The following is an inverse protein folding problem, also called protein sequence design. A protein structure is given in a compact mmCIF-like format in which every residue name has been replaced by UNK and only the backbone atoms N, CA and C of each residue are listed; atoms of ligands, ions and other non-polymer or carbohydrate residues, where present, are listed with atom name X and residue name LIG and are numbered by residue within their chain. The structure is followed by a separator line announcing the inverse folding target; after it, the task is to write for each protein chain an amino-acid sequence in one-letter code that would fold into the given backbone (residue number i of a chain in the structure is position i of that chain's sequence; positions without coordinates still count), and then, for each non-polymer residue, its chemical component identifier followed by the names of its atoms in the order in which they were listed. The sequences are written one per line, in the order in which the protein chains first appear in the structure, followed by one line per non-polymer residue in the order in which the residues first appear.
data_IF_921292811039
#
_entry.id   IF_921292811039
#
_cell.length_a   1.000
_cell.length_b   1.000
_cell.length_c   1.000
_cell.angle_alpha   90.00
_cell.angle_beta   90.00
_cell.angle_gamma   90.00
#
_symmetry.space_group_name_H-M   'P 1'
#
loop_
_entity.id
_entity.type
_entity.pdbx_description
1 polymer ?
#
# COMPACT_ATOMS: atom_id res chain seq x y z
N UNK A 1 -18.27 30.49 -2.84
CA UNK A 1 -18.75 31.15 -3.83
C UNK A 1 -17.06 31.06 -4.92
N UNK A 2 -17.27 30.06 -5.86
CA UNK A 2 -15.67 29.85 -6.44
C UNK A 2 -15.76 30.73 -7.58
N UNK A 3 -14.85 31.77 -7.88
CA UNK A 3 -14.96 32.74 -8.70
C UNK A 3 -13.94 32.77 -9.71
N UNK A 4 -13.94 32.68 -10.87
CA UNK A 4 -12.87 32.60 -11.82
C UNK A 4 -12.86 33.52 -13.01
N UNK A 5 -11.76 34.24 -13.11
CA UNK A 5 -11.63 35.16 -13.96
C UNK A 5 -10.40 35.23 -15.18
N UNK A 6 -10.38 35.49 -16.90
CA UNK A 6 -9.64 35.53 -17.71
C UNK A 6 -9.91 36.83 -18.01
N UNK A 7 -8.20 37.58 -17.96
CA UNK A 7 -8.23 38.60 -18.12
C UNK A 7 -7.15 38.90 -19.84
N UNK A 8 -7.58 40.08 -20.27
CA UNK A 8 -7.23 40.33 -21.70
C UNK A 8 -5.48 39.99 -21.12
N UNK A 9 -4.79 40.10 -22.01
CA UNK A 9 -3.27 39.80 -22.32
C UNK A 9 -3.12 41.57 -23.03
N UNK A 10 -1.39 41.30 -23.09
CA UNK A 10 -0.89 42.15 -23.93
C UNK A 10 -0.91 42.22 -25.54
N UNK A 11 -0.95 41.04 -25.51
CA UNK A 11 -1.53 40.88 -26.85
C UNK A 11 -3.18 41.51 -27.59
N UNK A 12 -4.19 41.38 -26.83
CA UNK A 12 -5.49 41.76 -27.39
C UNK A 12 -4.68 43.98 -27.66
N UNK A 13 -3.82 44.13 -27.66
CA UNK A 13 -3.48 46.02 -27.42
C UNK A 13 -3.76 46.27 -29.24
N UNK A 14 -4.61 46.46 -30.16
CA UNK A 14 -5.40 46.36 -31.19
C UNK A 14 -5.41 45.23 -31.95
N UNK A 15 -5.74 44.37 -31.71
CA UNK A 15 -5.81 42.88 -31.75
C UNK A 15 -6.91 42.10 -30.85
N UNK A 16 -7.66 41.41 -31.80
CA UNK A 16 -8.82 40.67 -31.27
C UNK A 16 -7.58 39.84 -30.11
N UNK A 17 -8.58 39.12 -29.56
CA UNK A 17 -7.88 37.67 -28.64
C UNK A 17 -9.58 36.97 -28.11
N UNK A 18 -9.51 35.33 -28.22
CA UNK A 18 -10.25 34.64 -27.41
C UNK A 18 -10.12 34.08 -25.96
N UNK A 19 -11.07 34.97 -25.32
CA UNK A 19 -10.95 34.49 -24.10
C UNK A 19 -12.15 33.40 -23.84
N UNK A 20 -11.44 32.53 -22.95
CA UNK A 20 -12.49 31.12 -22.52
C UNK A 20 -12.15 30.35 -21.29
N UNK A 21 -13.15 30.13 -20.60
CA UNK A 21 -13.20 29.55 -19.51
C UNK A 21 -14.00 28.28 -19.47
N UNK A 22 -13.81 27.41 -18.72
CA UNK A 22 -14.46 25.97 -18.15
C UNK A 22 -14.89 25.54 -17.04
N UNK A 23 -15.90 25.72 -16.42
CA UNK A 23 -16.00 25.99 -14.91
C UNK A 23 -16.97 24.33 -14.87
N UNK A 24 -16.43 23.47 -13.53
CA UNK A 24 -17.60 22.31 -13.54
C UNK A 24 -18.01 22.69 -11.81
N UNK A 25 -19.55 22.57 -12.28
CA UNK A 25 -20.29 22.47 -10.91
C UNK A 25 -20.67 21.59 -9.74
N UNK A 26 -19.67 21.41 -8.82
CA UNK A 26 -19.91 20.27 -8.01
C UNK A 26 -21.27 19.92 -7.47
N UNK A 27 -22.01 21.13 -7.06
CA UNK A 27 -23.37 21.13 -6.98
C UNK A 27 -24.47 21.90 -7.57
N UNK A 28 -25.72 21.51 -7.58
CA UNK A 28 -26.83 22.15 -8.51
C UNK A 28 -26.66 23.88 -8.19
N UNK A 29 -27.01 24.43 -8.75
CA UNK A 29 -26.80 25.89 -8.35
C UNK A 29 -26.85 26.59 -10.09
N UNK A 30 -26.71 28.38 -9.39
CA UNK A 30 -26.96 29.09 -10.44
C UNK A 30 -25.60 29.78 -10.88
N UNK A 31 -25.30 30.04 -12.24
CA UNK A 31 -24.05 30.05 -12.90
C UNK A 31 -24.47 31.53 -13.36
N UNK A 32 -23.39 32.74 -13.18
CA UNK A 32 -23.35 34.12 -13.32
C UNK A 32 -22.02 34.29 -13.93
N UNK A 33 -22.26 34.68 -15.32
CA UNK A 33 -21.11 34.91 -16.20
C UNK A 33 -21.44 36.60 -16.63
N UNK A 34 -20.35 37.24 -16.54
CA UNK A 34 -20.76 38.52 -16.63
C UNK A 34 -19.10 38.84 -17.82
N UNK A 35 -18.76 40.10 -18.58
CA UNK A 35 -17.88 40.79 -19.09
C UNK A 35 -17.36 41.91 -18.41
N UNK A 36 -15.90 42.15 -18.26
CA UNK A 36 -15.98 44.03 -17.36
C UNK A 36 -14.95 44.66 -18.06
N UNK A 37 -14.82 45.86 -18.05
CA UNK A 37 -13.66 46.83 -18.32
C UNK A 37 -13.29 47.70 -17.23
N UNK A 38 -11.93 47.26 -16.49
CA UNK A 38 -11.65 48.27 -15.44
C UNK A 38 -10.35 48.83 -15.24
N UNK A 39 -10.18 48.90 -16.68
CA UNK A 39 -9.26 49.73 -17.16
C UNK A 39 -9.68 51.54 -18.22
N UNK A 40 -8.65 52.23 -18.08
CA UNK A 40 -8.97 53.48 -18.84
C UNK A 40 -9.03 53.37 -20.63
N UNK A 41 -9.25 52.15 -20.84
CA UNK A 41 -8.39 52.06 -22.28
C UNK A 41 -10.12 51.47 -23.03
N UNK A 42 -10.36 51.71 -24.24
CA UNK A 42 -12.20 51.07 -24.74
C UNK A 42 -11.75 49.74 -24.88
N UNK A 43 -12.44 48.49 -24.49
CA UNK A 43 -12.39 47.31 -24.58
C UNK A 43 -13.84 47.01 -25.08
N UNK A 44 -14.26 46.65 -26.24
CA UNK A 44 -15.17 45.54 -27.10
C UNK A 44 -15.19 44.25 -26.86
N UNK A 45 -16.60 44.10 -26.31
CA UNK A 45 -16.24 42.69 -26.51
C UNK A 45 -17.47 42.43 -27.45
N UNK A 46 -16.90 40.66 -28.60
CA UNK A 46 -17.57 40.07 -28.77
C UNK A 46 -17.90 38.87 -29.48
N UNK A 47 -18.60 38.19 -29.73
CA UNK A 47 -19.13 36.56 -29.66
C UNK A 47 -19.51 35.65 -28.45
N UNK A 48 -20.12 36.81 -27.47
CA UNK A 48 -20.17 36.21 -26.09
C UNK A 48 -21.68 35.05 -25.75
N UNK A 49 -20.57 33.51 -25.53
CA UNK A 49 -21.68 32.38 -25.69
C UNK A 49 -21.13 31.81 -24.38
N UNK A 50 -22.38 31.26 -23.82
CA UNK A 50 -21.95 30.52 -22.77
C UNK A 50 -22.73 28.77 -23.23
N UNK A 51 -21.84 28.37 -22.71
CA UNK A 51 -22.48 26.86 -23.29
C UNK A 51 -22.87 25.35 -22.12
N UNK A 52 -24.13 25.02 -22.14
CA UNK A 52 -24.14 24.28 -21.03
C UNK A 52 -24.35 22.91 -21.14
N UNK A 53 -23.15 21.96 -20.49
CA UNK A 53 -22.91 20.58 -20.95
C UNK A 53 -23.38 19.75 -20.01
N UNK A 54 -24.95 19.12 -19.89
CA UNK A 54 -25.15 18.12 -18.60
C UNK A 54 -24.42 17.14 -18.77
N UNK A 55 -24.11 16.32 -17.36
CA UNK A 55 -23.64 15.10 -17.46
C UNK A 55 -24.95 14.22 -17.61
N UNK A 56 -24.09 13.61 -18.63
CA UNK A 56 -24.63 12.02 -19.27
C UNK A 56 -25.18 11.07 -18.46
N UNK A 57 -27.19 11.03 -18.22
CA UNK A 57 -26.89 10.02 -17.55
C UNK A 57 -27.37 8.79 -18.45
N UNK A 58 -26.08 7.31 -17.78
CA UNK A 58 -26.18 6.63 -18.76
C UNK A 58 -27.50 5.42 -18.71
N UNK A 59 -27.32 5.74 -17.40
CA UNK A 59 -28.42 4.69 -16.68
C UNK A 59 -29.71 4.85 -15.56
N UNK A 60 -30.70 4.51 -15.63
CA UNK A 60 -31.44 4.93 -15.02
C UNK A 60 -32.58 3.31 -14.32
N UNK A 61 -32.64 2.94 -13.26
CA UNK A 61 -34.00 2.31 -13.34
C UNK A 61 -34.77 2.42 -11.85
N UNK A 62 -35.75 1.82 -12.09
CA UNK A 62 -36.94 1.90 -11.06
C UNK A 62 -37.50 0.15 -10.25
N UNK A 63 -37.37 -0.05 -9.55
CA UNK A 63 -37.65 -1.48 -9.30
C UNK A 63 -38.81 -1.43 -8.06
N UNK A 64 -39.69 -2.46 -8.61
CA UNK A 64 -40.83 -2.90 -7.14
C UNK A 64 -39.98 -3.39 -6.05
N UNK A 65 -41.00 -3.46 -5.29
CA UNK A 65 -39.92 -3.79 -3.60
C UNK A 65 -39.57 -4.89 -3.58
N UNK A 66 -39.56 -6.17 -4.77
CA UNK A 66 -38.73 -7.41 -4.40
C UNK A 66 -37.60 -7.68 -5.76
N UNK A 67 -37.52 -5.87 -6.21
CA UNK A 67 -36.18 -5.78 -6.90
C UNK A 67 -36.73 -5.75 -8.57
N UNK A 68 -37.89 -6.09 -8.94
CA UNK A 68 -38.50 -6.26 -10.40
C UNK A 68 -38.35 -5.09 -10.65
N UNK A 69 -37.32 -4.95 -12.26
CA UNK A 69 -37.13 -3.75 -12.86
C UNK A 69 -38.70 -3.01 -13.29
N UNK A 70 -38.83 -2.45 -13.06
CA UNK A 70 -40.41 -1.54 -13.54
C UNK A 70 -40.36 -1.24 -15.03
N UNK A 71 -40.85 -1.85 -16.15
CA UNK A 71 -40.33 -1.52 -17.33
C UNK A 71 -41.17 -0.65 -17.85
N UNK A 72 -40.53 0.44 -18.44
CA UNK A 72 -41.30 1.18 -19.19
C UNK A 72 -41.34 3.01 -18.36
N UNK A 73 -40.26 2.89 -17.56
CA UNK A 73 -40.00 4.22 -17.02
C UNK A 73 -38.37 4.35 -16.38
N UNK A 74 -37.69 2.73 -17.03
CA UNK A 74 -36.40 2.70 -16.99
C UNK A 74 -35.80 3.74 -17.98
N UNK A 75 -34.47 4.49 -17.94
CA UNK A 75 -33.93 5.05 -19.16
C UNK A 75 -32.66 4.51 -19.30
N UNK A 76 -31.83 4.27 -20.40
CA UNK A 76 -30.70 3.67 -21.10
C UNK A 76 -30.42 4.72 -22.30
N UNK A 77 -29.48 5.43 -21.95
CA UNK A 77 -28.83 6.74 -22.81
C UNK A 77 -27.35 5.76 -23.90
N UNK A 78 -27.66 5.02 -24.70
CA UNK A 78 -25.97 4.79 -25.80
C UNK A 78 -25.11 3.88 -24.54
N UNK A 79 -24.39 2.79 -25.19
CA UNK A 79 -23.28 2.34 -24.30
C UNK A 79 -23.98 0.82 -23.28
N UNK A 80 -23.34 0.09 -23.09
CA UNK A 80 -23.57 -0.89 -22.39
C UNK A 80 -24.26 -0.98 -21.04
N UNK A 81 -25.37 -1.76 -20.95
CA UNK A 81 -26.15 -1.51 -19.63
C UNK A 81 -24.72 -1.78 -18.62
N UNK A 82 -25.11 -1.05 -17.50
CA UNK A 82 -24.69 -1.16 -15.81
C UNK A 82 -25.62 -2.61 -15.71
N UNK A 83 -24.36 -3.90 -15.46
CA UNK A 83 -25.38 -5.14 -14.83
C UNK A 83 -25.28 -4.79 -13.84
N UNK A 84 -24.92 -4.00 -12.62
CA UNK A 84 -24.85 -3.80 -10.99
C UNK A 84 -26.37 -2.66 -10.59
N UNK A 85 -27.65 -3.28 -10.55
CA UNK A 85 -28.72 -3.26 -10.22
C UNK A 85 -29.08 -3.02 -9.45
N UNK A 86 -30.32 -3.52 -8.79
CA UNK A 86 -31.04 -3.46 -7.41
C UNK A 86 -29.96 -4.39 -6.41
N UNK A 87 -29.73 -3.47 -5.15
CA UNK A 87 -28.88 -3.80 -4.22
C UNK A 87 -27.77 -3.89 -4.33
N UNK A 88 -27.19 -3.42 -5.19
CA UNK A 88 -25.75 -3.17 -5.66
C UNK A 88 -25.49 -4.32 -6.45
N UNK A 89 -26.13 -5.43 -6.93
CA UNK A 89 -25.99 -6.72 -7.26
C UNK A 89 -26.06 -7.14 -8.58
N UNK A 90 -25.33 -7.30 -8.84
CA UNK A 90 -24.89 -8.17 -10.43
C UNK A 90 -26.54 -8.81 -10.80
N UNK A 91 -27.19 -8.05 -12.47
CA UNK A 91 -28.01 -9.05 -12.69
C UNK A 91 -27.51 -9.79 -14.19
N UNK A 92 -27.39 -11.30 -13.95
CA UNK A 92 -27.41 -12.27 -14.77
C UNK A 92 -28.65 -11.97 -16.34
N UNK A 93 -27.53 -12.10 -17.08
CA UNK A 93 -28.51 -12.00 -18.38
C UNK A 93 -28.11 -13.53 -19.67
N UNK A 94 -27.47 -13.74 -19.56
CA UNK A 94 -27.00 -15.03 -19.93
C UNK A 94 -28.02 -15.87 -20.56
N UNK A 95 -28.79 -16.24 -19.64
CA UNK A 95 -29.69 -17.02 -19.54
C UNK A 95 -31.20 -16.35 -19.62
N UNK A 96 -31.48 -15.46 -19.76
CA UNK A 96 -32.22 -14.59 -20.45
C UNK A 96 -33.20 -14.90 -18.54
N UNK A 97 -32.75 -14.93 -17.91
CA UNK A 97 -33.24 -15.72 -16.13
C UNK A 97 -33.55 -14.55 -15.25
N UNK A 98 -32.74 -13.40 -15.89
CA UNK A 98 -32.60 -11.77 -15.35
C UNK A 98 -32.46 -12.21 -13.75
N UNK A 99 -31.68 -13.44 -13.11
CA UNK A 99 -31.38 -13.62 -11.76
C UNK A 99 -30.50 -12.75 -11.01
N UNK A 100 -30.59 -12.27 -9.85
CA UNK A 100 -29.44 -11.23 -9.43
C UNK A 100 -28.47 -12.11 -8.19
N UNK A 101 -27.33 -11.96 -8.96
CA UNK A 101 -26.23 -12.74 -8.32
C UNK A 101 -25.78 -11.79 -6.70
N UNK A 102 -26.48 -13.00 -5.49
CA UNK A 102 -26.11 -12.28 -4.30
C UNK A 102 -24.34 -13.09 -3.46
N UNK A 103 -23.94 -13.88 -4.67
CA UNK A 103 -22.63 -14.97 -3.92
C UNK A 103 -22.87 -15.61 -3.39
N UNK A 104 -23.60 -16.37 -2.83
CA UNK A 104 -23.74 -17.50 -2.19
C UNK A 104 -25.36 -18.18 -2.89
N UNK A 105 -26.07 -17.18 -3.28
CA UNK A 105 -27.74 -17.68 -3.95
C UNK A 105 -27.19 -16.83 -5.40
N UNK A 106 -28.50 -17.01 -5.90
CA UNK A 106 -29.03 -16.78 -7.34
C UNK A 106 -30.40 -16.22 -6.56
N UNK A 107 -30.56 -14.80 -6.55
CA UNK A 107 -32.02 -14.52 -6.27
C UNK A 107 -32.85 -14.29 -7.52
N UNK A 108 -34.23 -14.50 -6.92
CA UNK A 108 -35.22 -14.06 -8.37
C UNK A 108 -36.57 -12.87 -7.98
N UNK A 109 -36.21 -12.06 -8.50
CA UNK A 109 -37.09 -10.61 -8.33
C UNK A 109 -38.18 -10.93 -8.84
N UNK A 110 -38.51 -11.91 -9.79
CA UNK A 110 -40.22 -12.24 -10.25
C UNK A 110 -41.16 -13.11 -9.49
N UNK A 111 -40.18 -14.37 -8.51
CA UNK A 111 -41.20 -14.56 -7.53
C UNK A 111 -40.25 -14.24 -6.09
N UNK A 112 -39.71 -13.16 -5.62
CA UNK A 112 -39.11 -13.01 -4.95
C UNK A 112 -38.38 -13.82 -3.54
N UNK A 113 -37.61 -14.71 -3.91
CA UNK A 113 -37.11 -15.97 -3.48
C UNK A 113 -35.79 -16.42 -4.12
N UNK A 114 -35.23 -17.01 -3.25
CA UNK A 114 -34.09 -17.82 -3.77
C UNK A 114 -34.16 -19.18 -4.63
N UNK A 115 -33.56 -19.75 -5.33
CA UNK A 115 -33.48 -20.86 -5.84
C UNK A 115 -32.94 -21.86 -5.10
N UNK A 116 -32.37 -21.67 -4.23
CA UNK A 116 -31.60 -22.77 -3.70
C UNK A 116 -31.89 -22.43 -2.22
N UNK A 117 -31.68 -23.94 -1.54
CA UNK A 117 -31.77 -23.25 0.23
C UNK A 117 -30.83 -22.76 0.49
N UNK A 118 -30.63 -22.24 1.73
CA UNK A 118 -30.10 -20.94 2.35
C UNK A 118 -28.91 -22.02 3.67
N UNK A 119 -27.44 -21.72 2.88
CA UNK A 119 -26.38 -22.67 3.04
C UNK A 119 -26.15 -22.30 5.05
N UNK A 120 -26.95 -21.09 5.61
CA UNK A 120 -26.46 -20.44 6.91
C UNK A 120 -27.85 -20.19 7.78
N UNK A 121 -29.09 -21.23 7.13
CA UNK A 121 -30.55 -21.58 7.52
C UNK A 121 -30.69 -21.43 9.09
N UNK A 122 -29.69 -22.01 9.57
CA UNK A 122 -29.51 -22.11 11.07
C UNK A 122 -29.07 -20.89 11.93
N UNK A 123 -28.49 -19.66 10.92
CA UNK A 123 -27.85 -18.83 11.65
C UNK A 123 -29.21 -17.54 11.89
N UNK A 124 -29.23 -16.23 13.12
CA UNK A 124 -29.52 -15.36 12.56
C UNK A 124 -30.95 -15.13 12.47
N UNK A 125 -31.61 -15.97 13.18
CA UNK A 125 -33.04 -16.06 13.38
C UNK A 125 -33.64 -16.50 12.86
N UNK A 126 -33.03 -17.25 11.36
CA UNK A 126 -33.48 -17.69 10.46
C UNK A 126 -34.28 -19.05 9.99
N UNK A 127 -34.41 -19.67 11.22
CA UNK A 127 -34.76 -20.95 11.83
C UNK A 127 -36.46 -20.90 11.65
N UNK A 128 -36.71 -19.84 12.07
CA UNK A 128 -38.31 -19.98 12.13
C UNK A 128 -38.98 -19.58 10.32
N UNK A 129 -37.84 -19.27 9.25
CA UNK A 129 -38.61 -18.92 8.61
C UNK A 129 -38.26 -20.28 7.24
N UNK A 130 -38.82 -20.02 6.25
CA UNK A 130 -38.05 -20.81 5.19
C UNK A 130 -37.49 -20.46 4.48
N UNK A 131 -36.21 -21.48 4.16
CA UNK A 131 -34.77 -21.67 3.38
C UNK A 131 -34.69 -20.92 2.10
N UNK A 132 -35.54 -20.23 1.46
CA UNK A 132 -35.87 -19.71 0.68
C UNK A 132 -36.38 -18.65 0.38
N UNK A 133 -36.57 -17.97 1.92
CA UNK A 133 -37.13 -16.34 1.76
C UNK A 133 -35.98 -15.12 1.78
N UNK A 134 -36.83 -14.28 1.47
CA UNK A 134 -35.56 -13.28 1.37
C UNK A 134 -36.05 -11.62 2.01
N UNK A 135 -35.37 -11.23 2.78
CA UNK A 135 -35.43 -10.34 3.83
C UNK A 135 -36.51 -10.76 4.61
N UNK A 136 -36.53 -11.48 5.25
CA UNK A 136 -37.62 -12.14 6.52
C UNK A 136 -39.24 -11.34 6.34
N UNK A 137 -39.52 -11.92 4.36
CA UNK A 137 -40.37 -11.31 3.73
C UNK A 137 -40.87 -9.34 3.92
N UNK A 138 -39.90 -8.87 3.85
CA UNK A 138 -40.10 -7.17 3.91
C UNK A 138 -38.69 -7.10 3.45
N UNK A 139 -38.70 -6.68 1.87
CA UNK A 139 -37.81 -6.04 1.56
C UNK A 139 -37.41 -4.89 0.88
N UNK A 140 -38.52 -4.01 1.75
CA UNK A 140 -37.90 -2.95 1.10
C UNK A 140 -37.66 -2.21 2.94
N UNK A 141 -37.48 -3.34 4.21
CA UNK A 141 -36.47 -3.00 4.87
C UNK A 141 -35.10 -3.76 5.89
N UNK A 142 -35.66 -5.32 4.78
CA UNK A 142 -34.03 -6.04 5.15
C UNK A 142 -33.28 -6.22 3.83
N UNK A 143 -32.28 -6.73 3.91
CA UNK A 143 -31.50 -7.03 2.77
C UNK A 143 -30.50 -7.84 2.91
N UNK A 144 -30.31 -9.40 2.26
CA UNK A 144 -29.29 -9.93 2.35
C UNK A 144 -28.14 -9.72 1.29
N UNK A 145 -27.42 -9.30 1.76
CA UNK A 145 -25.99 -8.91 1.08
C UNK A 145 -24.99 -9.85 0.39
N UNK A 146 -24.90 -11.39 0.74
CA UNK A 146 -24.35 -12.27 0.30
C UNK A 146 -24.68 -13.47 -0.04
N UNK A 147 -26.28 -13.65 -0.21
CA UNK A 147 -27.04 -14.71 0.12
C UNK A 147 -26.94 -15.74 0.82
N UNK A 148 -26.84 -15.49 2.37
CA UNK A 148 -26.86 -16.02 3.46
C UNK A 148 -27.95 -15.37 5.04
N UNK A 149 -27.56 -14.45 4.72
CA UNK A 149 -28.36 -14.01 6.35
C UNK A 149 -29.23 -12.56 5.59
N UNK A 150 -30.30 -12.07 6.42
CA UNK A 150 -30.95 -10.97 5.79
C UNK A 150 -30.34 -9.67 6.93
N UNK A 151 -30.20 -8.48 6.47
CA UNK A 151 -29.77 -7.80 7.88
C UNK A 151 -31.11 -6.58 7.54
N UNK A 152 -31.61 -5.55 8.96
CA UNK A 152 -32.35 -4.57 8.72
C UNK A 152 -31.67 -3.12 8.30
N UNK A 153 -31.97 -2.81 7.10
CA UNK A 153 -31.20 -1.19 6.42
C UNK A 153 -32.50 -0.28 7.49
N UNK A 154 -32.79 -0.39 8.43
CA UNK A 154 -33.73 0.62 9.18
C UNK A 154 -33.22 0.64 10.69
N UNK A 155 -32.67 0.02 11.17
CA UNK A 155 -32.11 0.28 12.64
C UNK A 155 -31.56 1.37 13.21
N UNK A 156 -31.23 1.64 14.66
CA UNK A 156 -30.26 2.24 15.14
C UNK A 156 -28.65 1.94 14.60
N UNK A 157 -28.51 1.10 14.31
CA UNK A 157 -27.15 0.48 13.40
C UNK A 157 -27.72 0.55 11.67
N UNK A 158 -28.48 1.15 11.32
CA UNK A 158 -28.63 1.45 9.71
C UNK A 158 -27.69 2.01 9.08
N UNK A 159 -26.15 2.37 9.65
CA UNK A 159 -25.35 2.96 8.87
C UNK A 159 -24.53 1.67 8.00
N UNK A 160 -24.99 0.33 8.48
CA UNK A 160 -24.82 -1.06 7.99
C UNK A 160 -24.73 -1.23 6.34
N UNK A 161 -26.33 -1.35 6.12
CA UNK A 161 -26.85 -0.98 4.81
C UNK A 161 -26.71 -0.09 3.44
N UNK A 162 -26.65 0.97 4.32
CA UNK A 162 -27.01 2.35 3.21
C UNK A 162 -25.43 2.17 2.39
N UNK A 163 -24.53 1.98 3.39
CA UNK A 163 -23.31 2.28 2.90
C UNK A 163 -22.60 1.68 1.55
N UNK A 164 -23.39 0.30 1.38
CA UNK A 164 -22.73 -1.10 0.58
C UNK A 164 -23.45 -0.88 -0.89
N UNK A 165 -24.26 0.02 -1.33
CA UNK A 165 -24.71 0.44 -3.09
C UNK A 165 -23.36 1.51 -3.65
N UNK A 166 -22.57 2.41 -2.85
CA UNK A 166 -21.84 3.60 -3.46
C UNK A 166 -21.02 3.65 -3.07
N UNK A 167 -20.44 3.24 -1.79
CA UNK A 167 -18.98 3.12 -1.19
C UNK A 167 -18.30 1.57 -1.98
N UNK A 168 -17.48 2.32 -3.06
CA UNK A 168 -16.11 1.53 -3.01
C UNK A 168 -15.80 1.45 -1.90
N UNK A 169 -16.12 -0.50 -1.40
CA UNK A 169 -15.56 -0.96 -0.04
C UNK A 169 -13.84 -0.46 -0.62
N UNK A 170 -13.70 0.41 0.33
CA UNK A 170 -12.17 0.77 0.00
C UNK A 170 -11.67 -0.44 0.83
N UNK A 171 -11.48 -1.56 -0.51
CA UNK A 171 -10.21 -2.82 -0.30
C UNK A 171 -8.68 -1.78 -0.10
N UNK A 172 -8.73 -0.48 0.65
CA UNK A 172 -7.58 -0.43 0.57
C UNK A 172 -6.79 -1.51 1.75
N UNK A 173 -6.08 -2.42 1.15
CA UNK A 173 -5.15 -2.94 1.67
C UNK A 173 -3.98 -2.16 2.07
N UNK A 174 -4.13 -1.43 3.21
CA UNK A 174 -3.49 -0.30 3.66
C UNK A 174 -2.15 -0.93 4.73
N UNK A 175 -1.02 -0.42 4.08
CA UNK A 175 0.07 -0.57 4.52
C UNK A 175 0.88 0.81 5.09
N UNK A 176 0.34 0.93 6.28
CA UNK A 176 0.76 2.27 6.99
C UNK A 176 2.67 1.64 8.02
N UNK A 177 3.48 2.92 7.76
CA UNK A 177 4.35 3.02 8.55
C UNK A 177 4.34 4.21 9.32
N UNK A 178 4.49 3.83 10.49
CA UNK A 178 5.04 4.57 11.97
C UNK A 178 6.86 4.64 12.34
N UNK A 179 6.83 5.59 13.22
CA UNK A 179 8.79 5.38 13.50
C UNK A 179 8.66 6.41 14.16
N UNK A 180 9.33 5.68 15.23
CA UNK A 180 9.96 6.28 17.00
C UNK A 180 11.54 6.22 16.76
N UNK A 181 12.25 6.71 17.77
CA UNK A 181 13.88 6.95 17.63
C UNK A 181 14.06 5.25 17.72
N UNK A 182 13.65 4.76 18.03
CA UNK A 182 14.39 2.74 18.27
C UNK A 182 13.62 2.46 17.64
N UNK A 183 12.43 2.50 17.25
CA UNK A 183 11.62 1.59 15.94
C UNK A 183 10.87 1.86 14.70
N UNK A 184 10.65 0.95 14.31
CA UNK A 184 9.60 1.17 12.54
C UNK A 184 9.02 0.14 12.76
N UNK A 185 7.46 0.48 13.34
CA UNK A 185 6.62 -0.60 12.87
C UNK A 185 5.90 -0.08 11.47
N UNK A 186 6.00 -1.32 11.17
CA UNK A 186 4.82 -1.61 9.47
C UNK A 186 3.56 -2.02 9.80
N UNK A 187 2.50 -1.50 9.87
CA UNK A 187 0.69 -2.27 9.72
C UNK A 187 0.24 -2.51 8.63
N UNK A 188 0.50 -3.99 8.13
CA UNK A 188 -0.43 -4.17 7.07
C UNK A 188 -1.82 -4.48 7.66
N UNK A 189 -3.62 -3.71 7.37
CA UNK A 189 -4.48 -3.79 7.65
C UNK A 189 -5.04 -4.53 6.35
N UNK A 190 -6.22 -5.45 6.47
CA UNK A 190 -6.84 -6.18 5.51
C UNK A 190 -8.41 -6.07 5.70
N UNK A 191 -9.29 -6.36 5.06
CA UNK A 191 -10.35 -5.72 4.69
C UNK A 191 -10.96 -6.78 4.24
N UNK A 192 -11.11 -7.53 4.95
CA UNK A 192 -12.24 -8.62 3.95
C UNK A 192 -13.48 -8.62 3.46
N UNK A 193 -14.23 -9.23 2.56
CA UNK A 193 -15.77 -9.14 1.83
C UNK A 193 -16.73 -8.44 2.54
N UNK A 194 -16.29 -9.09 4.30
CA UNK A 194 -17.80 -8.75 5.20
C UNK A 194 -17.13 -7.43 6.24
N UNK A 195 -16.30 -6.25 5.83
CA UNK A 195 -16.28 -5.12 6.17
C UNK A 195 -15.33 -5.61 7.55
N UNK A 196 -15.03 -7.39 7.78
CA UNK A 196 -14.07 -7.24 8.95
C UNK A 196 -12.37 -7.02 9.08
N UNK A 197 -11.44 -5.96 9.68
CA UNK A 197 -10.58 -5.69 9.72
C UNK A 197 -9.48 -6.66 10.08
N UNK A 198 -8.35 -7.23 9.91
CA UNK A 198 -7.22 -7.80 10.46
C UNK A 198 -6.03 -6.67 10.19
N UNK A 199 -5.44 -6.55 10.92
CA UNK A 199 -4.56 -5.40 11.19
C UNK A 199 -3.30 -6.78 11.64
N UNK A 200 -2.24 -6.91 11.03
CA UNK A 200 -0.77 -7.53 11.61
C UNK A 200 0.24 -6.19 11.65
N UNK A 201 0.98 -5.99 12.79
CA UNK A 201 2.25 -5.33 12.96
C UNK A 201 2.78 -5.89 12.82
N UNK A 202 4.23 -5.40 12.67
CA UNK A 202 5.67 -6.07 12.18
C UNK A 202 6.67 -4.91 12.57
N UNK A 203 7.38 -5.04 14.04
CA UNK A 203 8.69 -3.80 14.26
C UNK A 203 9.64 -4.13 14.11
N UNK A 204 10.49 -3.35 13.49
CA UNK A 204 11.80 -3.45 13.44
C UNK A 204 12.51 -2.46 14.34
N UNK A 205 13.67 -3.05 15.65
CA UNK A 205 13.72 -1.98 16.55
C UNK A 205 15.59 -2.30 16.10
N UNK A 206 15.76 -1.02 17.07
CA UNK A 206 17.36 -0.91 16.68
C UNK A 206 17.64 0.65 17.39
N UNK A 207 19.11 1.35 17.44
CA UNK A 207 19.21 2.48 17.79
C UNK A 207 18.81 3.54 16.61
N UNK A 208 18.59 4.77 17.56
CA UNK A 208 18.59 5.60 17.38
C UNK A 208 19.10 6.22 15.15
N UNK A 209 20.45 5.85 15.40
CA UNK A 209 21.34 5.90 13.72
C UNK A 209 20.83 4.84 12.96
N UNK A 210 20.25 3.68 13.79
CA UNK A 210 20.01 2.53 12.74
C UNK A 210 18.75 2.85 12.07
N UNK A 211 17.68 2.67 13.09
CA UNK A 211 16.25 3.49 12.17
C UNK A 211 16.36 4.24 11.75
N UNK A 212 17.14 5.67 11.52
CA UNK A 212 17.18 6.55 10.74
C UNK A 212 17.57 6.27 9.72
N UNK A 213 18.55 5.34 9.39
CA UNK A 213 18.93 5.29 8.17
C UNK A 213 17.85 3.84 7.27
N UNK A 214 16.99 3.67 7.35
CA UNK A 214 16.32 2.65 6.93
C UNK A 214 15.33 3.31 6.37
N UNK A 215 15.36 3.24 5.05
CA UNK A 215 13.83 3.76 3.79
C UNK A 215 12.47 3.31 4.75
N UNK A 216 11.62 3.80 4.19
CA UNK A 216 9.71 3.31 4.45
C UNK A 216 10.17 2.21 2.91
N UNK A 217 10.78 1.99 2.47
CA UNK A 217 10.25 1.48 1.22
C UNK A 217 11.36 -0.15 2.05
N UNK A 218 12.15 -0.45 2.29
CA UNK A 218 13.12 -1.24 2.75
C UNK A 218 12.59 -1.46 4.20
N UNK A 219 11.80 -0.70 4.70
CA UNK A 219 11.03 -1.60 6.22
C UNK A 219 9.72 -2.10 5.82
N UNK A 220 9.17 -1.86 5.01
CA UNK A 220 7.81 -2.66 4.04
C UNK A 220 8.40 -3.71 3.72
N UNK A 221 9.16 -4.18 2.76
CA UNK A 221 10.34 -5.12 2.33
C UNK A 221 10.40 -5.51 3.44
N UNK A 222 11.46 -5.93 4.47
CA UNK A 222 11.45 -6.39 5.80
C UNK A 222 9.81 -7.05 6.30
N UNK A 223 9.55 -5.92 6.57
CA UNK A 223 8.43 -6.32 7.42
C UNK A 223 7.44 -7.00 6.49
N UNK A 224 7.21 -7.47 5.30
CA UNK A 224 6.49 -8.45 4.84
C UNK A 224 6.87 -9.96 4.76
N UNK A 225 8.41 -10.03 4.64
CA UNK A 225 9.03 -11.32 4.84
C UNK A 225 8.81 -11.59 6.93
N UNK A 226 9.06 -10.74 7.08
CA UNK A 226 8.95 -11.15 8.62
C UNK A 226 7.49 -11.59 9.20
N UNK A 227 5.92 -10.91 8.45
CA UNK A 227 4.53 -11.41 8.14
C UNK A 227 4.27 -12.64 7.82
N UNK A 228 4.93 -13.46 6.58
CA UNK A 228 5.36 -14.28 6.18
C UNK A 228 5.89 -15.17 6.57
N UNK A 229 7.15 -15.12 7.85
CA UNK A 229 7.47 -16.08 8.49
C UNK A 229 6.99 -15.79 9.97
N UNK A 230 6.31 -15.41 10.36
CA UNK A 230 5.18 -15.16 11.73
C UNK A 230 5.73 -14.74 12.22
N UNK A 231 6.85 -13.59 12.13
CA UNK A 231 7.71 -12.98 13.10
C UNK A 231 7.30 -11.58 13.45
N UNK A 232 6.46 -11.03 14.66
CA UNK A 232 6.26 -10.14 14.95
C UNK A 232 7.20 -8.99 15.07
N UNK A 233 8.28 -9.31 15.71
CA UNK A 233 9.96 -8.04 15.91
C UNK A 233 10.97 -8.67 15.20
N UNK A 234 11.72 -7.94 14.97
CA UNK A 234 13.37 -8.02 14.67
C UNK A 234 14.19 -6.49 15.09
N UNK A 235 15.35 -7.26 15.58
CA UNK A 235 16.32 -6.19 16.11
C UNK A 235 17.34 -6.13 14.60
N UNK A 236 17.41 -4.92 14.61
CA UNK A 236 18.72 -3.93 13.51
C UNK A 236 20.06 -4.05 14.38
N UNK A 237 20.73 -4.96 13.92
CA UNK A 237 21.84 -4.39 14.83
C UNK A 237 22.92 -3.45 13.70
N UNK A 238 22.49 -3.10 12.37
CA UNK A 238 23.52 -2.82 11.81
C UNK A 238 23.08 -1.89 10.68
N UNK A 239 23.41 -0.73 10.00
CA UNK A 239 23.01 -0.21 8.62
C UNK A 239 23.87 -0.02 8.01
N UNK A 240 23.75 1.58 7.21
CA UNK A 240 24.38 2.44 6.68
C UNK A 240 25.91 2.74 7.27
N UNK A 241 26.86 2.61 7.04
CA UNK A 241 27.99 3.33 6.94
C UNK A 241 28.71 3.88 6.82
N UNK A 242 29.87 4.98 7.07
CA UNK A 242 30.59 5.37 6.52
C UNK A 242 32.16 5.06 6.45
N UNK A 243 33.14 5.04 5.29
CA UNK A 243 34.28 4.45 5.81
C UNK A 243 35.20 4.26 6.55
N UNK A 244 35.01 4.94 7.57
CA UNK A 244 35.91 5.47 9.10
C UNK A 244 35.18 4.21 9.90
N UNK A 245 33.61 4.75 9.85
CA UNK A 245 32.78 3.36 10.82
C UNK A 245 33.24 1.47 10.30
N UNK A 246 33.21 1.90 9.17
CA UNK A 246 33.45 0.34 8.43
C UNK A 246 34.91 -0.13 9.21
N UNK A 247 36.28 0.62 8.58
CA UNK A 247 36.97 0.55 9.41
C UNK A 247 37.30 0.45 10.66
N UNK A 248 36.88 1.09 11.54
CA UNK A 248 36.40 0.74 12.66
C UNK A 248 35.88 -0.77 13.72
N UNK A 249 34.96 -0.70 12.74
CA UNK A 249 34.52 -1.98 12.83
C UNK A 249 35.37 -3.27 12.49
N UNK A 250 35.99 -3.21 11.48
CA UNK A 250 36.88 -4.17 10.97
C UNK A 250 38.05 -4.23 12.30
N UNK A 251 38.42 -2.89 12.57
CA UNK A 251 39.29 -3.26 14.05
C UNK A 251 38.62 -3.93 15.06
N UNK A 252 37.58 -3.34 15.24
CA UNK A 252 37.19 -3.96 16.78
C UNK A 252 37.26 -5.36 16.70
N UNK A 253 36.83 -5.66 15.49
CA UNK A 253 36.10 -7.05 15.25
C UNK A 253 37.69 -7.92 15.47
N UNK A 254 39.03 -7.68 14.55
CA UNK A 254 39.80 -7.92 14.83
C UNK A 254 41.11 -7.88 15.80
N UNK A 255 41.03 -7.08 16.93
CA UNK A 255 41.48 -6.53 18.16
C UNK A 255 40.94 -7.53 19.22
N UNK A 256 39.91 -8.56 19.29
CA UNK A 256 39.64 -9.18 20.28
C UNK A 256 40.82 -10.34 20.37
N UNK A 257 40.55 -11.33 21.29
CA UNK A 257 41.33 -12.41 21.30
C UNK A 257 40.73 -13.53 19.85
N UNK A 258 41.37 -13.79 19.14
CA UNK A 258 40.86 -14.86 18.10
C UNK A 258 40.17 -13.79 17.26
N UNK A 259 39.99 -12.89 17.27
CA UNK A 259 39.74 -11.64 16.28
C UNK A 259 40.19 -12.01 14.95
N UNK A 260 41.61 -11.79 14.38
CA UNK A 260 42.12 -12.10 13.59
C UNK A 260 41.37 -12.98 12.55
N UNK A 261 41.72 -14.70 13.01
CA UNK A 261 41.28 -15.49 12.44
C UNK A 261 39.76 -15.59 12.26
N UNK A 262 38.67 -15.06 13.40
CA UNK A 262 37.63 -15.28 12.82
C UNK A 262 37.46 -14.37 11.51
N UNK A 263 37.90 -13.17 11.80
CA UNK A 263 37.58 -12.07 10.43
C UNK A 263 38.01 -12.30 9.00
N UNK A 264 39.27 -13.13 8.97
CA UNK A 264 39.41 -14.47 8.04
C UNK A 264 38.34 -15.58 7.05
N UNK A 265 37.66 -15.60 8.44
CA UNK A 265 36.56 -17.23 8.06
C UNK A 265 35.53 -15.83 8.00
N UNK A 266 35.23 -14.37 8.34
CA UNK A 266 34.00 -13.97 7.91
C UNK A 266 34.36 -13.18 6.63
N UNK A 267 35.50 -12.53 6.16
CA UNK A 267 35.18 -11.53 5.63
C UNK A 267 35.48 -12.10 3.38
N UNK A 268 35.23 -11.53 2.52
CA UNK A 268 35.89 -12.01 1.50
C UNK A 268 37.57 -11.57 1.30
N UNK A 269 38.26 -12.02 0.19
CA UNK A 269 39.35 -11.53 -0.05
C UNK A 269 39.72 -9.92 -0.30
N UNK A 270 38.49 -9.20 -0.42
CA UNK A 270 38.68 -7.66 0.06
C UNK A 270 38.95 -7.30 1.30
N UNK A 271 38.04 -7.98 2.13
CA UNK A 271 38.25 -7.29 3.42
C UNK A 271 39.57 -8.05 4.01
N UNK A 272 39.81 -9.12 3.95
CA UNK A 272 41.17 -10.02 4.07
C UNK A 272 42.43 -8.83 3.80
N UNK A 273 42.50 -8.29 2.89
CA UNK A 273 43.73 -7.27 2.82
C UNK A 273 43.62 -6.13 3.55
N UNK A 274 42.22 -5.63 4.18
CA UNK A 274 42.17 -4.52 5.33
C UNK A 274 42.34 -4.89 6.62
N UNK A 275 42.34 -6.41 6.78
CA UNK A 275 42.81 -7.30 8.05
C UNK A 275 44.52 -7.56 7.97
N UNK A 276 44.90 -7.59 7.07
CA UNK A 276 46.00 -7.59 6.64
C UNK A 276 47.21 -5.82 7.11
N UNK A 277 46.19 -5.38 6.70
CA UNK A 277 46.77 -3.63 7.23
C UNK A 277 46.67 -4.11 8.80
N UNK A 278 45.49 -4.42 9.02
CA UNK A 278 45.59 -4.24 10.61
C UNK A 278 46.95 -5.01 11.35
N UNK A 279 47.13 -6.07 11.27
CA UNK A 279 48.15 -6.90 11.05
C UNK A 279 49.23 -6.39 11.09
N UNK A 280 49.92 -6.01 9.86
CA UNK A 280 50.96 -4.85 10.01
C UNK A 280 51.03 -3.58 10.90
N UNK A 281 49.76 -3.16 11.31
CA UNK A 281 50.03 -2.19 11.72
C UNK A 281 49.88 -2.48 13.55
N UNK A 282 49.57 -3.35 13.67
CA UNK A 282 49.99 -3.94 15.28
C UNK A 282 51.49 -4.74 15.45
N UNK A 283 51.93 -5.32 14.36
CA UNK A 283 53.52 -5.95 14.20
C UNK A 283 54.65 -4.83 14.18
N UNK A 284 53.92 -3.29 13.47
CA UNK A 284 55.10 -2.27 14.10
C UNK A 284 54.80 -1.20 14.64
N UNK A 285 54.16 -1.68 16.15
CA UNK A 285 53.62 -1.02 17.03
C UNK A 285 53.21 0.37 17.08
N UNK A 286 52.20 0.85 15.79
CA UNK A 286 51.53 1.77 15.35
C UNK A 286 49.98 1.75 16.63
N UNK A 287 49.60 3.07 16.84
CA UNK A 287 48.40 3.28 17.82
C UNK A 287 46.95 2.78 16.98
N UNK A 288 46.16 2.57 18.06
CA UNK A 288 44.82 2.61 16.98
C UNK A 288 44.07 3.68 16.26
N UNK A 289 44.69 4.66 16.94
CA UNK A 289 43.90 5.90 15.53
C UNK A 289 44.67 5.68 13.77
N UNK A 290 46.45 5.35 14.13
CA UNK A 290 46.94 5.34 12.79
C UNK A 290 46.79 3.98 11.87
N UNK A 291 46.65 2.53 12.87
CA UNK A 291 45.96 1.49 11.86
C UNK A 291 44.57 1.72 11.34
N UNK A 292 43.48 2.63 11.87
CA UNK A 292 42.15 2.89 11.74
C UNK A 292 42.50 3.91 10.56
N UNK A 293 43.47 4.91 10.61
CA UNK A 293 43.40 5.06 9.31
C UNK A 293 44.51 4.53 7.79
N UNK A 294 45.06 3.88 8.75
CA UNK A 294 45.52 2.99 7.05
C UNK A 294 44.79 1.76 6.82
N UNK A 295 43.37 1.17 7.24
CA UNK A 295 42.57 0.68 7.20
C UNK A 295 41.94 1.46 5.89
N UNK A 296 41.57 2.76 6.52
CA UNK A 296 40.36 3.67 5.85
C UNK A 296 41.79 3.72 4.00
N UNK A 297 42.62 4.27 4.36
CA UNK A 297 43.36 3.84 3.04
C UNK A 297 43.42 2.85 2.29
N UNK A 298 43.70 1.41 2.59
CA UNK A 298 43.52 0.45 2.38
C UNK A 298 42.00 -0.08 1.89
N UNK A 299 40.72 0.62 2.39
CA UNK A 299 39.67 0.54 2.12
C UNK A 299 39.48 1.56 0.60
N UNK A 300 39.52 2.55 0.85
CA UNK A 300 39.29 3.43 -0.31
C UNK A 300 39.93 3.36 -1.49
N UNK A 301 41.43 2.73 -1.83
CA UNK A 301 42.13 2.24 -2.62
C UNK A 301 41.43 0.99 -3.26
N UNK A 302 40.95 0.01 -2.45
CA UNK A 302 40.40 -1.19 -3.04
C UNK A 302 39.03 -0.77 -3.75
N UNK A 303 38.45 0.11 -3.34
CA UNK A 303 37.11 0.57 -3.48
C UNK A 303 36.14 0.11 -2.01
N UNK A 304 35.57 1.20 -1.40
CA UNK A 304 34.68 0.94 -0.42
C UNK A 304 33.31 0.01 -0.94
N UNK A 305 32.60 -0.07 -1.36
CA UNK A 305 31.71 -1.02 -1.92
C UNK A 305 32.45 -2.59 -2.30
N UNK A 306 33.78 -2.37 -2.60
CA UNK A 306 33.82 -3.98 -2.76
C UNK A 306 34.15 -4.53 -1.93
N UNK A 307 34.80 -3.78 -0.77
CA UNK A 307 34.95 -4.37 0.78
C UNK A 307 33.84 -4.21 1.40
N UNK A 308 33.00 -3.42 1.90
CA UNK A 308 31.77 -3.78 2.62
C UNK A 308 30.30 -3.04 1.71
N UNK A 309 29.02 -3.62 1.76
CA UNK A 309 28.31 -3.00 1.24
C UNK A 309 27.40 -1.96 1.93
N UNK A 310 28.15 -2.46 3.39
CA UNK A 310 27.58 -1.09 4.29
C UNK A 310 28.15 0.18 3.99
N UNK A 311 28.92 0.55 2.86
CA UNK A 311 29.27 1.45 2.53
C UNK A 311 28.96 2.09 1.08
N UNK A 312 27.51 1.61 0.89
CA UNK A 312 26.81 1.95 -0.80
C UNK A 312 26.58 3.03 -1.01
N UNK A 313 25.82 3.65 -1.55
CA UNK A 313 25.10 4.91 -1.69
C UNK A 313 23.77 4.30 -0.77
N UNK A 314 22.82 4.71 0.49
CA UNK A 314 21.97 4.91 1.01
C UNK A 314 20.73 5.07 0.23
N UNK A 315 20.48 5.57 -0.84
CA UNK A 315 19.54 6.40 -1.79
C UNK A 315 19.56 5.05 -3.33
N UNK A 316 20.45 4.38 -3.32
CA UNK A 316 21.07 3.20 -4.22
C UNK A 316 20.39 2.01 -3.97
N UNK A 317 20.98 1.49 -2.88
CA UNK A 317 21.12 0.51 -2.20
C UNK A 317 21.17 0.61 -0.49
N UNK A 318 20.02 -0.01 0.39
CA UNK A 318 19.84 0.24 1.88
C UNK A 318 20.19 -1.30 2.41
N UNK A 319 21.32 -1.25 2.72
CA UNK A 319 22.40 -2.29 3.35
C UNK A 319 21.63 -2.84 5.16
N UNK A 320 20.88 -3.70 5.73
CA UNK A 320 20.50 -3.80 6.69
C UNK A 320 20.81 -5.12 7.80
N UNK A 321 21.17 -5.14 8.46
CA UNK A 321 21.73 -6.74 9.20
C UNK A 321 20.41 -6.89 10.69
N UNK A 322 19.63 -7.83 10.53
CA UNK A 322 18.78 -8.10 11.59
C UNK A 322 19.62 -9.40 11.80
N UNK A 323 19.81 -9.03 13.91
CA UNK A 323 20.49 -10.64 14.41
C UNK A 323 19.07 -11.91 14.23
N UNK A 324 20.21 -12.48 13.75
CA UNK A 324 19.66 -14.05 14.17
C UNK A 324 18.93 -14.22 14.71
N UNK A 325 19.82 -14.41 16.49
CA UNK A 325 19.38 -14.95 17.33
C UNK A 325 18.35 -14.35 17.69
N UNK A 326 17.76 -13.16 17.91
CA UNK A 326 16.46 -12.34 18.01
C UNK A 326 15.67 -12.84 17.52
N UNK A 327 15.74 -13.80 16.43
CA UNK A 327 14.89 -13.92 15.57
C UNK A 327 13.93 -15.73 16.36
N UNK A 328 14.53 -16.03 17.16
CA UNK A 328 14.80 -17.12 17.72
C UNK A 328 14.19 -17.81 16.61
N UNK A 329 12.62 -19.40 16.76
CA UNK A 329 12.82 -20.12 16.54
C UNK A 329 11.82 -19.96 14.75
N UNK A 330 11.70 -18.68 14.56
CA UNK A 330 11.41 -18.57 13.03
C UNK A 330 12.62 -17.88 12.34
N UNK A 331 13.73 -18.21 12.94
CA UNK A 331 14.91 -17.84 12.29
C UNK A 331 14.77 -18.23 10.30
N UNK A 332 14.90 -19.48 10.22
CA UNK A 332 14.82 -20.52 9.06
C UNK A 332 13.42 -20.17 8.57
N UNK A 333 12.29 -19.82 8.99
CA UNK A 333 11.11 -19.22 8.16
C UNK A 333 11.28 -18.15 7.54
N UNK A 334 12.09 -17.15 8.53
CA UNK A 334 12.58 -15.87 7.87
C UNK A 334 13.41 -15.87 6.68
N UNK A 335 14.42 -16.54 6.87
CA UNK A 335 15.14 -16.47 5.82
C UNK A 335 14.50 -17.11 4.94
N UNK A 336 13.48 -18.07 4.55
CA UNK A 336 13.07 -18.67 3.60
C UNK A 336 11.92 -17.47 3.31
N UNK A 337 11.43 -16.82 3.87
CA UNK A 337 10.36 -15.31 3.06
C UNK A 337 11.51 -14.26 2.61
N UNK A 338 12.16 -13.76 3.28
CA UNK A 338 14.07 -13.28 2.75
C UNK A 338 13.78 -13.85 1.23
N UNK A 339 14.26 -14.77 1.25
CA UNK A 339 14.57 -15.52 -0.07
C UNK A 339 13.82 -15.50 -1.35
N UNK A 340 12.64 -15.32 -0.53
CA UNK A 340 11.47 -15.39 -1.76
C UNK A 340 11.36 -13.98 -2.25
N UNK A 341 11.57 -12.77 -1.61
CA UNK A 341 11.04 -11.43 -1.87
C UNK A 341 11.64 -10.75 -2.82
N UNK A 342 11.05 -10.41 -3.62
CA UNK A 342 11.40 -9.42 -5.21
C UNK A 342 12.07 -8.60 -4.43
N UNK A 343 11.87 -7.68 -3.31
CA UNK A 343 12.47 -6.37 -2.83
C UNK A 343 13.83 -6.50 -2.42
N UNK A 344 14.23 -7.84 -1.91
CA UNK A 344 15.89 -8.15 -1.35
C UNK A 344 16.52 -8.83 -2.64
N UNK A 345 17.46 -8.37 -3.07
CA UNK A 345 18.40 -8.12 -3.98
C UNK A 345 19.29 -9.35 -3.73
N UNK A 346 20.00 -9.13 -2.17
CA UNK A 346 21.10 -10.28 -2.08
C UNK A 346 21.01 -10.48 -0.45
N UNK A 347 20.73 -11.85 -0.19
CA UNK A 347 20.72 -12.07 1.39
C UNK A 347 22.08 -12.51 1.87
N UNK A 348 22.95 -12.70 2.75
CA UNK A 348 23.90 -13.42 3.36
C UNK A 348 23.24 -13.64 4.50
N UNK A 349 22.88 -15.12 5.19
CA UNK A 349 22.64 -15.74 6.62
C UNK A 349 23.20 -16.77 7.03
N UNK A 350 23.02 -16.89 8.12
CA UNK A 350 23.40 -18.21 9.25
C UNK A 350 23.56 -19.40 8.28
N UNK A 351 22.44 -19.69 7.55
CA UNK A 351 21.79 -20.77 6.48
C UNK A 351 22.12 -20.65 5.46
N UNK A 352 23.33 -19.47 4.99
CA UNK A 352 23.90 -19.68 3.68
C UNK A 352 25.24 -20.57 3.73
N UNK A 353 25.44 -21.74 2.89
CA UNK A 353 26.26 -22.40 3.45
C UNK A 353 27.86 -22.16 3.01
N UNK A 354 28.15 -21.50 1.86
CA UNK A 354 28.91 -20.79 1.42
C UNK A 354 29.88 -20.10 2.23
N UNK A 355 29.17 -19.27 3.33
CA UNK A 355 29.54 -17.95 4.53
C UNK A 355 28.51 -17.73 4.96
N UNK A 356 28.39 -18.60 6.29
CA UNK A 356 27.15 -18.30 7.27
C UNK A 356 27.72 -17.12 7.96
N UNK A 357 26.87 -15.91 7.59
CA UNK A 357 26.76 -15.00 8.43
C UNK A 357 26.14 -15.04 9.64
N UNK A 358 26.79 -14.44 10.94
CA UNK A 358 26.14 -14.54 12.09
C UNK A 358 24.90 -13.39 12.29
N UNK A 359 24.28 -13.04 11.11
CA UNK A 359 23.55 -11.84 11.00
C UNK A 359 22.35 -12.31 9.89
N UNK A 360 21.36 -11.62 9.71
CA UNK A 360 21.13 -11.42 8.08
C UNK A 360 21.03 -10.35 7.88
N UNK A 361 21.94 -10.13 7.00
CA UNK A 361 22.43 -9.19 5.87
C UNK A 361 21.64 -8.87 4.81
N UNK A 362 20.92 -7.94 4.83
CA UNK A 362 20.00 -8.19 3.77
C UNK A 362 20.27 -6.50 2.59
N UNK A 363 20.12 -6.28 1.54
CA UNK A 363 20.17 -5.48 0.43
C UNK A 363 19.32 -5.13 -0.24
N UNK A 364 18.57 -4.06 -0.07
CA UNK A 364 17.60 -3.77 -0.60
C UNK A 364 17.87 -2.42 -1.67
N UNK A 365 17.52 -2.59 -3.07
CA UNK A 365 17.98 -2.07 -3.87
C UNK A 365 16.48 -0.21 -4.07
N UNK A 366 16.44 0.68 -3.51
CA UNK A 366 15.79 1.73 -3.69
C UNK A 366 15.52 1.75 -4.97
N UNK A 367 13.92 2.68 -5.36
CA UNK A 367 13.57 3.14 -6.41
C UNK A 367 13.32 4.39 -6.44
#
# INVERSE_FOLDING_TARGET
MSTQTKQLSSAAQNNYEELRLSIISPTDGYVQAYVGNESDVDVAFDDVMLKYKPTLVVQENHYDPWGLNLSGIERLSGGNENKFTWNGKEKQQELSLDWVDHGWRFYDPQIGRWHVTDPDAEEGDQESWSTYQFGFDNALRFNDLDGRVSEDRLGPNATAGAEHSSNHIKRDDETTTTRNETSISVTETKTNRYAETKSTTNTLNGSKSNISNISNHSARVIASSMRQAKLAAARVNSTQRTVREEATAMYNNAAVPGGIEKSYKLYASTGDKVVKTFEQGVENGLTRQEIINNMISTINSIGPTRVSKHIANPDAVNVIDISASATGSKARSFNKALLSNPGVSRLFSPYTYSHPDPAFHIEIPQK
#
